data_IF_940091790740
#
_entry.id   IF_940091790740
#
_cell.length_a   1.000
_cell.length_b   1.000
_cell.length_c   1.000
_cell.angle_alpha   90.00
_cell.angle_beta   90.00
_cell.angle_gamma   90.00
#
_symmetry.space_group_name_H-M   'P 1'
#
loop_
_entity.id
_entity.type
_entity.pdbx_description
1 polymer ?
#
# COMPACT_ATOMS: atom_id res chain seq x y z
N UNK A 1 36.42 6.85 16.96
CA UNK A 1 36.69 7.73 15.99
C UNK A 1 35.64 9.19 15.71
N UNK A 2 36.13 9.89 16.40
CA UNK A 2 35.23 11.04 16.79
C UNK A 2 35.02 11.74 14.92
N UNK A 3 34.08 12.42 14.37
CA UNK A 3 33.65 13.27 13.72
C UNK A 3 34.80 13.86 12.91
N UNK A 4 35.24 14.64 13.84
CA UNK A 4 36.56 15.68 13.54
C UNK A 4 37.96 15.02 13.45
N UNK A 5 37.98 13.73 13.39
CA UNK A 5 39.26 13.00 12.92
C UNK A 5 38.49 12.56 11.57
N UNK A 6 37.74 12.38 10.54
CA UNK A 6 37.71 11.77 9.78
C UNK A 6 38.53 12.93 8.22
N UNK A 7 38.64 12.47 7.34
CA UNK A 7 39.40 12.85 5.89
C UNK A 7 37.61 13.12 5.38
N UNK A 8 38.55 14.21 4.53
CA UNK A 8 36.84 14.82 3.47
C UNK A 8 36.08 13.68 2.76
N UNK A 9 36.96 12.39 2.26
CA UNK A 9 36.64 11.60 2.13
C UNK A 9 35.27 10.48 2.91
N UNK A 10 36.04 9.96 3.67
CA UNK A 10 35.31 8.68 4.80
C UNK A 10 34.32 10.31 5.32
N UNK A 11 34.02 11.20 5.44
CA UNK A 11 32.90 11.88 5.95
C UNK A 11 32.23 11.78 4.88
N UNK A 12 32.32 12.24 3.41
CA UNK A 12 31.22 12.47 2.44
C UNK A 12 30.95 10.88 2.34
N UNK A 13 31.25 9.68 2.53
CA UNK A 13 31.29 8.11 2.56
C UNK A 13 30.03 8.20 3.82
N UNK A 14 30.45 8.67 4.90
CA UNK A 14 29.20 8.33 6.22
C UNK A 14 28.19 9.25 5.70
N UNK A 15 28.04 10.51 5.22
CA UNK A 15 26.96 11.04 4.69
C UNK A 15 25.68 10.27 3.88
N UNK A 16 26.73 9.55 2.92
CA UNK A 16 25.98 9.31 1.99
C UNK A 16 25.27 7.70 2.39
N UNK A 17 25.99 7.07 2.99
CA UNK A 17 25.33 5.45 3.81
C UNK A 17 24.22 6.10 4.68
N UNK A 18 24.51 6.79 5.61
CA UNK A 18 23.47 7.66 6.46
C UNK A 18 22.47 8.45 5.57
N UNK A 19 22.09 8.91 4.46
CA UNK A 19 21.38 9.48 3.85
C UNK A 19 20.71 8.08 3.06
N UNK A 20 21.36 7.09 2.79
CA UNK A 20 20.95 6.09 1.94
C UNK A 20 20.19 5.04 3.07
N UNK A 21 20.53 4.72 4.12
CA UNK A 21 20.01 3.89 5.55
C UNK A 21 18.52 4.95 5.44
N UNK A 22 18.71 6.00 5.83
CA UNK A 22 17.49 6.76 6.34
C UNK A 22 16.05 6.67 4.74
N UNK A 23 16.84 7.08 3.72
CA UNK A 23 15.56 6.98 2.43
C UNK A 23 15.48 5.47 2.29
N UNK A 24 16.09 4.32 2.62
CA UNK A 24 15.76 3.39 2.54
C UNK A 24 14.27 2.64 3.75
N UNK A 25 14.57 3.53 4.89
CA UNK A 25 13.78 2.99 6.32
C UNK A 25 12.50 4.11 6.21
N UNK A 26 12.56 5.06 5.25
CA UNK A 26 11.24 5.57 5.13
C UNK A 26 10.82 5.06 4.21
N UNK A 27 10.97 4.66 3.29
CA UNK A 27 10.26 4.09 1.50
C UNK A 27 9.97 2.58 2.49
N UNK A 28 10.25 1.93 3.51
CA UNK A 28 9.89 0.42 4.11
C UNK A 28 8.21 0.77 4.72
N UNK A 29 8.56 2.56 5.64
CA UNK A 29 7.67 3.11 6.05
C UNK A 29 6.07 3.19 5.85
N UNK A 30 6.78 4.11 4.69
CA UNK A 30 5.36 4.89 3.69
C UNK A 30 5.03 3.60 2.74
N UNK A 31 5.62 2.64 2.13
CA UNK A 31 5.33 1.69 0.62
C UNK A 31 5.14 0.22 1.35
N UNK A 32 5.59 -0.24 2.73
CA UNK A 32 5.49 -1.47 2.73
C UNK A 32 3.59 -1.31 3.22
N UNK A 33 3.01 -2.67 2.31
CA UNK A 33 1.95 -3.17 2.45
C UNK A 33 1.54 -3.86 3.33
N UNK A 34 0.76 -3.57 4.04
CA UNK A 34 0.83 -4.98 5.62
C UNK A 34 0.13 -5.96 4.85
N UNK A 35 -0.57 -5.56 3.86
CA UNK A 35 -1.40 -6.64 2.97
C UNK A 35 -0.54 -7.80 2.47
N UNK A 36 0.46 -7.31 1.77
CA UNK A 36 1.30 -7.70 0.73
C UNK A 36 1.39 -9.41 0.79
N UNK A 37 1.56 -10.03 -0.69
CA UNK A 37 1.73 -11.56 -0.32
C UNK A 37 0.55 -12.05 0.39
N UNK A 38 -0.74 -11.35 0.98
CA UNK A 38 -2.03 -11.93 1.48
C UNK A 38 -3.04 -12.48 0.52
N UNK A 39 -3.38 -13.16 0.45
CA UNK A 39 -4.73 -14.38 -0.30
C UNK A 39 -6.13 -13.61 0.03
N UNK A 40 -6.70 -12.92 -0.74
CA UNK A 40 -8.15 -12.75 -0.86
C UNK A 40 -8.96 -13.97 -0.07
N UNK A 41 -9.96 -13.51 0.97
CA UNK A 41 -10.67 -14.44 1.50
C UNK A 41 -11.83 -15.16 0.62
N UNK A 42 -11.97 -15.95 0.32
CA UNK A 42 -12.58 -16.76 -0.62
C UNK A 42 -14.04 -16.05 -0.74
N UNK A 43 -14.40 -15.57 0.25
CA UNK A 43 -16.04 -14.92 0.09
C UNK A 43 -15.79 -13.60 -1.20
N UNK A 44 -14.96 -13.17 -0.60
CA UNK A 44 -14.39 -11.63 -1.27
C UNK A 44 -13.60 -12.14 -2.52
N UNK A 45 -13.03 -13.10 -2.65
CA UNK A 45 -12.44 -13.14 -4.55
C UNK A 45 -13.75 -13.79 -5.17
N UNK A 46 -14.87 -14.76 -4.80
CA UNK A 46 -15.59 -15.23 -5.68
C UNK A 46 -16.82 -13.59 -5.83
N UNK A 47 -17.33 -12.80 -4.55
CA UNK A 47 -17.57 -11.77 -5.26
C UNK A 47 -16.92 -10.61 -6.11
N UNK A 48 -15.75 -10.29 -6.11
CA UNK A 48 -15.29 -9.68 -7.05
C UNK A 48 -15.09 -10.00 -8.40
N UNK A 49 -15.19 -11.92 -8.65
CA UNK A 49 -14.92 -12.28 -10.18
C UNK A 49 -16.65 -12.00 -10.76
N UNK A 50 -17.80 -12.22 -9.49
CA UNK A 50 -18.86 -11.93 -10.25
C UNK A 50 -18.78 -10.40 -10.88
N UNK A 51 -18.28 -9.46 -10.01
CA UNK A 51 -18.99 -8.29 -10.63
C UNK A 51 -18.08 -7.82 -11.78
N UNK A 52 -16.72 -8.27 -11.84
CA UNK A 52 -15.97 -8.09 -12.64
C UNK A 52 -17.08 -8.60 -13.95
N UNK A 53 -17.43 -10.15 -14.30
CA UNK A 53 -18.06 -10.70 -15.51
C UNK A 53 -19.69 -9.81 -15.60
N UNK A 54 -19.95 -9.40 -14.50
CA UNK A 54 -21.15 -8.06 -14.61
C UNK A 54 -20.68 -7.24 -15.23
N UNK A 55 -19.11 -6.48 -15.03
CA UNK A 55 -19.20 -5.44 -15.63
C UNK A 55 -18.71 -5.48 -17.46
N UNK A 56 -18.00 -6.44 -17.93
CA UNK A 56 -17.98 -7.22 -18.66
C UNK A 56 -19.39 -7.59 -19.75
N UNK A 57 -20.00 -7.61 -18.82
CA UNK A 57 -21.32 -7.82 -19.57
C UNK A 57 -22.18 -6.43 -19.89
N UNK A 58 -21.32 -5.16 -19.05
CA UNK A 58 -22.11 -4.12 -19.15
C UNK A 58 -23.63 -3.53 -18.41
N UNK A 59 -23.42 -4.25 -17.39
CA UNK A 59 -24.55 -4.36 -16.66
C UNK A 59 -24.21 -3.25 -15.45
N UNK A 60 -25.00 -2.36 -15.64
CA UNK A 60 -25.17 -1.03 -14.60
C UNK A 60 -25.18 -1.06 -13.07
N UNK A 61 -23.92 -0.75 -12.79
CA UNK A 61 -23.87 -0.32 -11.32
C UNK A 61 -25.51 0.17 -10.77
N UNK A 62 -25.16 -0.21 -9.22
CA UNK A 62 -26.74 0.63 -8.71
C UNK A 62 -26.19 2.13 -8.43
N UNK A 63 -27.49 2.78 -7.94
CA UNK A 63 -27.30 4.47 -7.31
C UNK A 63 -26.43 4.01 -6.54
N UNK A 64 -25.64 5.22 -6.06
CA UNK A 64 -25.01 5.75 -4.28
C UNK A 64 -26.16 5.34 -3.65
N UNK A 65 -27.56 6.06 -3.82
CA UNK A 65 -28.65 6.02 -2.76
C UNK A 65 -28.98 4.83 -2.80
N UNK A 66 -28.97 3.29 -3.16
CA UNK A 66 -29.31 2.33 -3.24
C UNK A 66 -28.44 1.22 -2.24
N UNK A 67 -26.78 1.83 -2.43
CA UNK A 67 -25.77 1.27 -1.51
C UNK A 67 -25.95 1.73 -0.37
N UNK A 68 -26.26 3.10 0.07
CA UNK A 68 -26.24 3.95 1.13
C UNK A 68 -27.54 2.88 2.08
N UNK A 69 -28.68 3.12 1.18
CA UNK A 69 -29.80 1.87 1.84
C UNK A 69 -29.51 0.81 2.50
N UNK A 70 -28.95 -0.02 1.19
CA UNK A 70 -28.26 -1.44 1.99
C UNK A 70 -26.90 -1.70 2.93
N UNK A 71 -26.35 -0.66 2.86
CA UNK A 71 -25.67 -0.33 4.00
C UNK A 71 -26.14 0.03 5.41
N UNK A 72 -27.51 0.81 5.42
CA UNK A 72 -27.57 1.10 6.77
C UNK A 72 -29.21 0.40 7.18
N UNK A 73 -29.33 -0.99 6.52
CA UNK A 73 -29.95 -1.81 6.74
C UNK A 73 -29.14 -3.31 7.08
N UNK A 74 -28.09 -3.42 7.23
CA UNK A 74 -27.40 -3.89 8.09
C UNK A 74 -26.77 -3.63 9.49
N UNK A 75 -27.74 -2.75 9.55
CA UNK A 75 -27.45 -2.51 11.41
C UNK A 75 -28.08 -3.00 12.36
#
# INVERSE_FOLDING_TARGET
MQIKDLSINDFKSLIQDTVKETIEQTLIEYLDDPDFDLNLKQEVKKRLIKSQENTEKGEKGIPLTEVIKQLNNLK
#
